data_IF_454393661587
#
_entry.id   IF_454393661587
#
_cell.length_a   1.000
_cell.length_b   1.000
_cell.length_c   1.000
_cell.angle_alpha   90.00
_cell.angle_beta   90.00
_cell.angle_gamma   90.00
#
_symmetry.space_group_name_H-M   'P 1'
#
loop_
_entity.id
_entity.type
_entity.pdbx_description
1 polymer ?
#
# COMPACT_ATOMS: atom_id res chain seq x y z
N UNK A 1 -91.12 -55.20 29.72
CA UNK A 1 -89.31 -55.01 28.77
C UNK A 1 -89.23 -53.28 29.27
N UNK A 2 -88.27 -53.27 29.62
CA UNK A 2 -86.71 -53.97 30.53
C UNK A 2 -86.48 -52.67 31.01
N UNK A 3 -86.38 -53.04 32.39
CA UNK A 3 -84.57 -52.33 33.47
C UNK A 3 -85.03 -50.79 33.55
N UNK A 4 -85.08 -49.76 34.18
CA UNK A 4 -84.23 -49.52 35.46
C UNK A 4 -83.29 -49.00 35.57
N UNK A 5 -83.07 -47.67 36.57
CA UNK A 5 -81.98 -47.18 36.85
C UNK A 5 -80.45 -46.79 36.44
N UNK A 6 -80.17 -45.47 36.62
CA UNK A 6 -79.04 -45.12 37.27
C UNK A 6 -78.57 -43.65 37.36
N UNK A 7 -78.34 -43.37 38.21
CA UNK A 7 -78.50 -41.46 38.86
C UNK A 7 -76.84 -41.89 38.64
N UNK A 8 -76.07 -40.94 38.78
CA UNK A 8 -74.51 -40.52 39.28
C UNK A 8 -73.70 -40.04 38.29
N UNK A 9 -72.90 -38.67 37.57
CA UNK A 9 -71.89 -38.47 38.23
C UNK A 9 -71.73 -37.30 37.05
N UNK A 10 -71.10 -35.99 37.79
CA UNK A 10 -70.23 -35.30 37.18
C UNK A 10 -68.81 -35.39 37.74
N UNK A 11 -67.84 -35.66 36.66
CA UNK A 11 -66.71 -34.96 37.15
C UNK A 11 -66.01 -34.41 36.35
N UNK A 12 -65.38 -33.41 36.78
CA UNK A 12 -63.73 -33.42 37.35
C UNK A 12 -62.83 -32.89 35.89
N UNK A 13 -61.95 -32.04 36.61
CA UNK A 13 -61.01 -31.52 35.78
C UNK A 13 -60.09 -32.14 35.48
N UNK A 14 -59.71 -32.68 34.08
CA UNK A 14 -58.27 -32.75 33.50
C UNK A 14 -58.31 -32.51 32.40
N UNK A 15 -56.79 -32.06 31.52
CA UNK A 15 -56.20 -32.77 30.25
C UNK A 15 -56.70 -32.45 29.41
N UNK A 16 -56.45 -31.17 28.50
CA UNK A 16 -55.87 -30.75 27.50
C UNK A 16 -54.35 -30.11 27.63
N UNK A 17 -53.69 -30.52 28.28
CA UNK A 17 -52.24 -30.09 28.15
C UNK A 17 -51.89 -30.19 27.05
N UNK A 18 -52.02 -29.30 25.94
CA UNK A 18 -51.34 -28.86 25.14
C UNK A 18 -50.06 -28.15 25.80
N UNK A 19 -48.90 -28.65 25.65
CA UNK A 19 -47.59 -28.43 25.52
C UNK A 19 -47.09 -27.46 24.26
N UNK A 20 -47.33 -26.30 24.62
CA UNK A 20 -46.60 -25.59 23.82
C UNK A 20 -45.77 -24.91 23.99
N UNK A 21 -44.55 -25.23 24.46
CA UNK A 21 -43.03 -24.84 24.20
C UNK A 21 -43.18 -23.42 23.61
N UNK A 22 -42.89 -22.48 24.82
CA UNK A 22 -42.94 -20.73 24.37
C UNK A 22 -41.56 -21.17 23.26
N UNK A 23 -41.76 -20.72 22.01
CA UNK A 23 -40.69 -20.14 21.24
C UNK A 23 -40.77 -19.43 21.34
N UNK A 24 -41.73 -18.07 21.68
CA UNK A 24 -41.67 -16.72 22.10
C UNK A 24 -40.62 -16.42 23.50
N UNK A 25 -40.04 -17.01 24.61
CA UNK A 25 -39.59 -17.09 25.50
C UNK A 25 -37.77 -17.31 24.62
N UNK A 26 -37.58 -17.91 23.61
CA UNK A 26 -36.30 -18.32 22.72
C UNK A 26 -35.76 -17.16 22.09
N UNK A 27 -37.00 -16.98 21.51
CA UNK A 27 -36.94 -15.73 20.50
C UNK A 27 -36.45 -14.42 21.09
N UNK A 28 -37.26 -14.37 22.31
CA UNK A 28 -37.02 -12.87 23.14
C UNK A 28 -35.57 -12.99 24.18
N UNK A 29 -34.88 -14.18 24.33
CA UNK A 29 -33.70 -14.45 24.52
C UNK A 29 -33.05 -14.32 23.85
N UNK A 30 -33.22 -14.86 22.84
CA UNK A 30 -31.70 -14.75 21.67
C UNK A 30 -31.62 -13.15 21.35
N UNK A 31 -32.83 -11.90 21.14
CA UNK A 31 -32.79 -10.64 20.97
C UNK A 31 -32.06 -10.20 21.74
N UNK A 32 -32.39 -10.33 23.51
CA UNK A 32 -31.58 -9.43 23.97
C UNK A 32 -30.17 -9.91 24.41
N UNK A 33 -30.02 -10.98 24.20
CA UNK A 33 -28.49 -11.31 24.15
C UNK A 33 -27.89 -10.81 22.91
N UNK A 34 -28.08 -11.04 22.00
CA UNK A 34 -27.75 -10.56 20.46
C UNK A 34 -27.85 -8.82 20.70
N UNK A 35 -28.59 -8.48 20.88
CA UNK A 35 -28.56 -6.69 21.54
C UNK A 35 -27.25 -6.30 22.11
N UNK A 36 -27.45 -7.03 23.65
CA UNK A 36 -26.35 -6.93 24.83
C UNK A 36 -24.79 -7.33 23.87
N UNK A 37 -24.88 -8.27 23.16
CA UNK A 37 -23.37 -8.33 23.00
C UNK A 37 -22.86 -7.20 21.58
N UNK A 38 -23.75 -6.76 21.03
CA UNK A 38 -23.44 -5.70 20.20
C UNK A 38 -23.22 -4.42 21.42
N UNK A 39 -23.87 -4.14 21.83
CA UNK A 39 -23.93 -3.01 22.87
C UNK A 39 -22.05 -3.33 23.76
N UNK A 40 -21.71 -4.46 23.71
CA UNK A 40 -20.58 -4.76 24.56
C UNK A 40 -19.13 -4.80 23.28
N UNK A 41 -19.75 -5.29 22.59
CA UNK A 41 -18.64 -4.48 21.48
C UNK A 41 -18.14 -3.58 21.22
N UNK A 42 -19.53 -2.83 21.25
CA UNK A 42 -18.77 -1.18 20.45
C UNK A 42 -18.59 -0.62 21.63
N UNK A 43 -18.67 -0.85 22.97
CA UNK A 43 -17.83 -0.61 24.14
C UNK A 43 -16.55 -0.94 24.40
N UNK A 44 -16.25 -2.61 24.04
CA UNK A 44 -14.74 -2.27 23.69
C UNK A 44 -14.25 -1.71 22.47
N UNK A 45 -14.65 -1.51 21.58
CA UNK A 45 -13.90 -0.64 20.31
C UNK A 45 -14.14 1.12 20.70
N UNK A 46 -15.13 0.92 21.88
CA UNK A 46 -14.96 2.88 22.13
C UNK A 46 -13.80 2.72 23.00
N UNK A 47 -13.04 2.06 23.77
CA UNK A 47 -12.44 1.49 24.96
C UNK A 47 -11.47 1.48 24.26
N UNK A 48 -10.86 0.57 22.98
CA UNK A 48 -9.81 0.49 22.29
C UNK A 48 -9.30 2.24 21.97
N UNK A 49 -10.02 2.39 20.94
CA UNK A 49 -10.30 3.41 20.17
C UNK A 49 -9.83 4.77 21.43
N UNK A 50 -9.86 4.65 22.89
CA UNK A 50 -9.93 5.74 23.69
C UNK A 50 -8.57 5.49 24.16
N UNK A 51 -7.95 3.94 23.92
CA UNK A 51 -6.64 3.93 24.54
C UNK A 51 -5.60 4.21 23.48
N UNK A 52 -6.32 4.21 22.09
CA UNK A 52 -5.51 4.65 20.95
C UNK A 52 -4.87 6.18 20.96
N UNK A 53 -6.26 6.35 21.53
CA UNK A 53 -6.25 8.03 21.69
C UNK A 53 -5.59 8.46 22.35
N UNK A 54 -5.26 7.88 23.36
CA UNK A 54 -4.60 8.65 25.01
C UNK A 54 -3.34 8.16 24.83
N UNK A 55 -2.65 7.04 23.97
CA UNK A 55 -1.62 6.62 23.55
C UNK A 55 -0.46 7.72 22.60
N UNK A 56 -1.48 8.08 21.36
CA UNK A 56 -1.14 8.89 20.88
C UNK A 56 -0.80 10.89 21.33
N UNK A 57 -2.10 10.56 22.35
CA UNK A 57 -1.86 12.30 22.72
C UNK A 57 -0.85 12.32 23.90
N UNK A 58 -0.53 11.37 24.34
CA UNK A 58 0.85 11.11 25.07
C UNK A 58 2.04 11.31 24.72
N UNK A 59 2.26 10.33 23.22
CA UNK A 59 3.19 10.55 22.50
C UNK A 59 3.51 11.87 21.70
N UNK A 60 2.59 12.48 21.76
CA UNK A 60 2.48 14.72 21.18
C UNK A 60 2.61 14.82 22.25
N UNK A 61 2.61 14.59 23.61
CA UNK A 61 2.54 15.89 24.60
C UNK A 61 4.25 15.27 24.95
N UNK A 62 4.91 14.39 24.55
CA UNK A 62 6.23 14.34 24.80
C UNK A 62 6.81 14.95 24.17
N UNK A 63 7.19 14.33 22.49
CA UNK A 63 6.93 15.52 21.86
C UNK A 63 7.21 16.69 22.06
N UNK A 64 5.90 17.31 22.50
CA UNK A 64 5.52 18.70 22.38
C UNK A 64 6.58 19.45 23.77
N UNK A 65 7.03 18.62 24.37
CA UNK A 65 7.61 18.61 25.80
C UNK A 65 9.11 18.94 25.29
N UNK A 66 9.53 17.95 25.13
CA UNK A 66 11.26 18.10 24.01
C UNK A 66 10.67 18.83 23.37
N UNK A 67 9.87 19.52 22.58
CA UNK A 67 9.67 20.73 21.41
C UNK A 67 10.33 21.76 22.55
N UNK A 68 9.46 22.40 23.07
CA UNK A 68 9.44 23.32 23.92
C UNK A 68 10.60 23.66 24.73
N UNK A 69 11.51 22.46 25.11
CA UNK A 69 12.57 22.38 26.58
C UNK A 69 13.79 22.22 25.03
N UNK A 70 13.78 22.27 24.46
CA UNK A 70 14.86 22.44 23.05
C UNK A 70 14.44 23.59 21.74
N UNK A 71 14.54 25.05 22.13
CA UNK A 71 14.29 25.78 21.06
C UNK A 71 15.24 25.48 20.05
N UNK A 72 16.72 24.76 20.46
CA UNK A 72 17.63 25.00 19.44
C UNK A 72 17.42 24.30 18.43
N UNK A 73 16.32 22.81 18.35
CA UNK A 73 15.73 22.26 17.58
C UNK A 73 15.18 23.03 16.50
N UNK A 74 14.85 23.99 16.53
CA UNK A 74 14.30 24.88 15.63
C UNK A 74 15.37 25.54 14.39
N UNK A 75 16.25 25.80 15.12
CA UNK A 75 17.50 26.86 14.68
C UNK A 75 18.35 26.07 13.72
N UNK A 76 17.56 26.07 12.86
CA UNK A 76 17.94 25.04 10.84
C UNK A 76 19.75 25.73 11.25
N UNK A 77 20.34 25.37 11.17
CA UNK A 77 21.94 25.17 11.22
C UNK A 77 22.57 25.42 9.84
N UNK A 78 23.47 26.57 9.82
CA UNK A 78 23.74 26.72 8.16
C UNK A 78 24.21 25.56 7.21
N UNK A 79 24.70 24.50 8.20
CA UNK A 79 24.87 23.44 6.82
C UNK A 79 23.86 22.74 6.44
N UNK A 80 22.56 22.22 7.43
CA UNK A 80 21.32 21.94 7.60
C UNK A 80 20.76 22.90 6.36
N UNK A 81 20.50 24.26 6.21
CA UNK A 81 20.00 25.07 5.35
C UNK A 81 20.47 24.97 3.59
N UNK A 82 22.10 24.40 3.98
CA UNK A 82 22.88 24.18 2.37
C UNK A 82 22.42 22.97 1.75
N UNK A 83 22.12 21.62 3.12
CA UNK A 83 21.56 20.52 2.29
C UNK A 83 20.29 20.40 1.96
N UNK A 84 19.31 21.21 2.56
CA UNK A 84 17.60 21.18 2.20
C UNK A 84 17.65 21.89 0.52
N UNK A 85 18.67 22.92 0.51
CA UNK A 85 18.46 23.52 -0.98
C UNK A 85 19.42 22.99 -2.19
N UNK A 86 20.08 22.36 -1.36
CA UNK A 86 20.84 20.71 -2.75
C UNK A 86 19.79 20.51 -2.77
N UNK A 87 19.39 19.58 -1.77
CA UNK A 87 18.13 18.52 -2.08
C UNK A 87 16.98 18.98 -2.87
N UNK A 88 16.64 20.03 -2.55
CA UNK A 88 15.51 20.78 -3.63
C UNK A 88 15.96 20.93 -4.76
N UNK A 89 17.20 21.26 -5.34
CA UNK A 89 17.91 21.54 -6.18
C UNK A 89 18.07 20.25 -7.67
N UNK A 90 18.36 19.17 -6.60
CA UNK A 90 18.22 17.76 -6.78
C UNK A 90 16.87 17.36 -7.61
N UNK A 91 15.89 17.54 -6.41
CA UNK A 91 14.55 17.06 -6.65
C UNK A 91 14.30 17.62 -8.08
N UNK A 92 14.66 19.26 -7.93
CA UNK A 92 13.86 19.78 -9.30
C UNK A 92 14.52 19.32 -10.44
N UNK A 93 15.61 18.73 -10.52
CA UNK A 93 16.65 18.27 -11.77
C UNK A 93 15.90 16.80 -12.02
N UNK A 94 15.60 16.01 -10.99
CA UNK A 94 15.20 14.55 -11.24
C UNK A 94 13.59 15.05 -11.67
N UNK A 95 12.76 16.00 -11.49
CA UNK A 95 11.58 15.80 -12.11
C UNK A 95 11.48 15.20 -13.58
N UNK A 96 12.47 16.18 -14.60
CA UNK A 96 12.67 15.69 -16.01
C UNK A 96 12.53 13.99 -16.31
N UNK A 97 13.96 13.46 -15.74
CA UNK A 97 13.84 12.06 -16.22
C UNK A 97 12.70 11.31 -15.78
N UNK A 98 11.97 11.62 -14.56
CA UNK A 98 11.00 11.03 -13.87
C UNK A 98 9.50 11.11 -14.73
N UNK A 99 9.29 12.33 -15.54
CA UNK A 99 8.25 12.77 -16.45
C UNK A 99 8.53 12.15 -17.84
N UNK A 100 9.68 12.41 -17.84
CA UNK A 100 10.32 11.64 -19.95
C UNK A 100 9.94 9.96 -19.13
N UNK A 101 10.87 9.28 -18.46
CA UNK A 101 11.01 7.77 -18.35
C UNK A 101 9.27 6.96 -18.25
N UNK A 102 7.91 7.92 -17.28
CA UNK A 102 7.02 7.35 -17.27
C UNK A 102 6.33 7.84 -18.34
N UNK A 103 6.22 8.76 -19.16
CA UNK A 103 5.35 8.99 -19.68
C UNK A 103 6.02 8.47 -21.65
N UNK A 104 7.11 7.84 -21.57
CA UNK A 104 7.52 6.55 -22.64
C UNK A 104 6.55 5.46 -21.43
N UNK A 105 6.77 5.08 -20.72
CA UNK A 105 5.45 3.99 -20.35
C UNK A 105 4.11 3.99 -20.31
N UNK A 106 4.06 5.24 -20.15
CA UNK A 106 2.30 5.32 -21.03
C UNK A 106 2.67 5.22 -22.21
N UNK A 107 3.79 5.74 -22.96
CA UNK A 107 3.12 5.25 -24.91
C UNK A 107 3.49 3.84 -25.28
N UNK A 108 4.41 3.58 -24.17
CA UNK A 108 4.49 1.44 -24.13
C UNK A 108 3.42 0.99 -24.24
N UNK A 109 2.66 1.16 -23.00
CA UNK A 109 1.10 0.57 -22.38
C UNK A 109 -0.08 0.69 -23.40
N UNK A 110 -0.12 2.16 -24.05
CA UNK A 110 -0.86 2.20 -25.08
C UNK A 110 -0.47 1.77 -26.34
N UNK A 111 0.22 1.56 -26.60
CA UNK A 111 1.21 0.61 -27.96
C UNK A 111 0.87 -0.71 -27.67
N UNK A 112 1.30 -1.79 -26.37
CA UNK A 112 0.81 -3.07 -26.10
C UNK A 112 -0.45 -3.52 -26.07
N UNK A 113 -1.53 -2.01 -26.45
CA UNK A 113 -3.21 -2.31 -26.17
C UNK A 113 -3.59 -3.26 -24.75
N UNK A 114 -3.02 -2.80 -23.75
CA UNK A 114 -2.93 -3.54 -21.89
C UNK A 114 -4.25 -2.03 -21.24
N UNK A 115 -5.01 -2.75 -21.13
CA UNK A 115 -5.56 -1.63 -20.23
C UNK A 115 -4.68 -0.39 -18.99
N UNK A 116 -4.70 0.89 -19.19
CA UNK A 116 -4.22 1.14 -18.41
C UNK A 116 -4.25 1.67 -17.34
N UNK A 117 -5.14 1.49 -16.65
CA UNK A 117 -5.62 1.35 -15.29
C UNK A 117 -5.10 0.46 -14.33
N UNK A 118 -4.85 -0.88 -14.75
CA UNK A 118 -3.83 -1.67 -14.01
C UNK A 118 -2.35 -1.42 -13.98
N UNK A 119 -1.62 -0.96 -14.30
CA UNK A 119 -0.50 -0.34 -14.67
C UNK A 119 0.42 0.58 -14.40
N UNK A 120 -0.89 1.56 -13.05
CA UNK A 120 -0.45 3.26 -12.78
C UNK A 120 1.38 2.67 -11.96
N UNK A 121 1.22 1.32 -11.32
CA UNK A 121 2.37 1.09 -10.28
C UNK A 121 3.40 1.35 -11.48
N UNK A 122 3.60 0.87 -12.51
CA UNK A 122 4.44 0.59 -13.86
C UNK A 122 4.76 1.86 -14.43
N UNK A 123 4.00 2.69 -14.57
CA UNK A 123 4.17 4.04 -15.06
C UNK A 123 5.34 4.78 -14.05
N UNK A 124 4.78 5.01 -12.69
CA UNK A 124 5.33 5.20 -11.78
C UNK A 124 7.01 4.74 -11.44
N UNK A 125 7.19 3.43 -11.54
CA UNK A 125 8.11 2.72 -11.24
C UNK A 125 9.23 2.65 -12.46
N UNK A 126 8.66 3.27 -13.69
CA UNK A 126 9.51 3.45 -14.97
C UNK A 126 10.58 4.59 -14.58
N UNK A 127 9.57 6.11 -14.30
CA UNK A 127 9.63 7.28 -13.97
C UNK A 127 10.89 7.22 -12.64
N UNK A 128 11.07 6.18 -11.83
CA UNK A 128 11.54 6.28 -10.54
C UNK A 128 12.83 5.57 -11.05
N UNK A 129 12.80 4.77 -12.13
CA UNK A 129 14.14 4.42 -12.94
C UNK A 129 14.76 4.80 -13.20
N UNK A 130 13.69 5.88 -13.89
CA UNK A 130 14.77 6.66 -14.82
C UNK A 130 15.26 7.60 -13.72
N UNK A 131 14.63 8.22 -12.69
CA UNK A 131 15.77 9.16 -11.75
C UNK A 131 16.61 8.35 -11.16
N UNK A 132 16.98 7.08 -10.89
CA UNK A 132 17.96 6.30 -10.33
C UNK A 132 18.74 6.01 -11.15
N UNK A 133 18.50 5.71 -12.74
CA UNK A 133 19.43 5.78 -13.60
C UNK A 133 20.11 7.23 -13.79
N UNK A 134 19.48 7.89 -13.82
CA UNK A 134 20.31 9.66 -13.63
C UNK A 134 21.01 10.27 -12.54
N UNK A 135 20.51 9.61 -11.20
CA UNK A 135 21.36 9.43 -10.29
C UNK A 135 22.45 8.37 -10.32
N UNK A 136 22.40 7.37 -10.60
CA UNK A 136 23.54 6.00 -10.97
C UNK A 136 24.61 6.88 -11.80
N UNK A 137 23.85 7.18 -12.95
CA UNK A 137 25.22 8.26 -13.88
C UNK A 137 25.84 9.03 -13.14
N UNK A 138 25.47 10.08 -13.25
CA UNK A 138 25.25 11.77 -12.40
C UNK A 138 26.75 11.56 -11.16
N UNK A 139 26.45 10.60 -10.16
CA UNK A 139 27.21 10.31 -8.67
C UNK A 139 28.94 9.65 -9.30
N UNK A 140 28.41 9.08 -10.71
CA UNK A 140 29.88 8.27 -10.49
C UNK A 140 30.07 7.04 -10.31
N UNK A 141 28.97 6.23 -9.55
CA UNK A 141 28.83 4.79 -9.01
C UNK A 141 28.82 3.91 -9.43
N UNK A 142 28.01 4.21 -11.00
CA UNK A 142 28.35 3.27 -12.11
C UNK A 142 29.71 2.97 -12.50
N UNK A 143 30.30 4.13 -12.24
CA UNK A 143 31.71 4.31 -13.35
C UNK A 143 32.78 3.85 -12.17
N UNK A 144 32.49 3.68 -10.29
CA UNK A 144 33.22 3.28 -9.72
C UNK A 144 33.36 1.50 -9.36
N UNK A 145 31.97 0.87 -9.73
CA UNK A 145 31.74 -0.20 -9.80
C UNK A 145 32.53 -0.48 -10.55
N UNK A 146 32.44 -0.26 -12.21
CA UNK A 146 32.84 -1.02 -13.47
C UNK A 146 34.47 -0.41 -13.87
N UNK A 147 34.83 0.42 -13.18
CA UNK A 147 36.35 0.93 -13.47
C UNK A 147 37.30 -0.14 -13.64
N UNK A 148 37.14 -0.90 -11.98
CA UNK A 148 38.15 -1.82 -12.04
C UNK A 148 38.20 -3.11 -13.09
N UNK A 149 37.12 -2.96 -14.18
CA UNK A 149 36.80 -3.74 -15.11
C UNK A 149 37.42 -3.28 -16.35
N UNK A 150 37.03 -1.78 -16.43
CA UNK A 150 37.40 -1.45 -17.59
C UNK A 150 39.02 -0.77 -17.62
N UNK A 151 39.36 -0.84 -16.37
CA UNK A 151 40.89 -0.92 -16.66
C UNK A 151 41.67 -2.08 -16.37
N UNK A 152 40.91 -3.33 -16.75
CA UNK A 152 42.03 -4.85 -16.89
C UNK A 152 41.24 -4.53 -18.75
N UNK A 153 40.80 -3.54 -19.19
CA UNK A 153 40.52 -3.53 -20.87
C UNK A 153 41.15 -2.28 -21.09
N UNK A 154 41.75 -1.73 -20.63
CA UNK A 154 42.45 -0.36 -20.98
C UNK A 154 41.79 0.66 -21.37
N UNK A 155 40.47 0.42 -21.01
CA UNK A 155 39.75 1.71 -21.47
C UNK A 155 39.66 2.95 -20.47
N UNK A 156 40.54 4.03 -20.63
CA UNK A 156 40.91 5.20 -19.88
C UNK A 156 39.01 5.90 -19.28
N UNK A 157 38.69 5.57 -18.56
CA UNK A 157 37.58 5.74 -18.00
C UNK A 157 37.35 7.72 -17.68
N UNK A 158 38.55 8.20 -17.88
CA UNK A 158 38.02 9.66 -17.41
C UNK A 158 37.63 10.98 -18.47
N UNK A 159 37.13 10.66 -19.39
CA UNK A 159 36.74 11.40 -20.32
C UNK A 159 34.82 11.63 -20.62
N UNK A 160 33.97 10.67 -19.77
CA UNK A 160 32.82 11.01 -19.97
C UNK A 160 32.33 11.93 -18.88
N UNK A 161 33.25 12.78 -18.30
CA UNK A 161 32.31 13.35 -17.02
C UNK A 161 32.62 15.16 -17.26
N UNK A 162 33.60 15.13 -18.23
CA UNK A 162 33.70 16.98 -17.96
C UNK A 162 32.96 17.76 -19.29
N UNK A 163 31.91 17.15 -20.35
CA UNK A 163 31.79 18.12 -21.36
C UNK A 163 29.87 18.22 -21.39
N UNK A 164 29.37 19.38 -21.33
CA UNK A 164 27.74 19.92 -21.30
C UNK A 164 26.97 18.82 -22.65
N UNK A 165 28.01 18.53 -23.73
CA UNK A 165 27.11 17.40 -24.34
C UNK A 165 27.14 16.16 -23.97
N UNK A 166 27.73 15.62 -22.84
CA UNK A 166 27.52 14.44 -22.09
C UNK A 166 26.36 14.76 -21.16
N UNK A 167 25.61 15.75 -20.68
CA UNK A 167 24.88 16.15 -20.02
C UNK A 167 23.68 15.05 -20.78
N UNK A 168 23.47 15.91 -22.00
CA UNK A 168 21.76 15.44 -22.96
C UNK A 168 21.64 14.24 -23.09
N UNK A 169 23.44 13.29 -23.47
CA UNK A 169 23.40 11.87 -23.61
C UNK A 169 23.16 11.12 -22.20
N UNK A 170 23.55 11.49 -21.34
CA UNK A 170 23.47 11.04 -19.92
C UNK A 170 22.09 10.90 -19.83
N UNK A 171 21.17 12.18 -20.10
CA UNK A 171 19.82 12.42 -19.54
C UNK A 171 18.91 10.92 -20.51
N UNK A 172 19.49 10.97 -22.00
CA UNK A 172 18.72 10.12 -23.04
C UNK A 172 19.36 9.17 -22.39
N UNK A 173 20.36 8.72 -22.37
CA UNK A 173 20.31 7.13 -21.07
C UNK A 173 19.37 6.61 -20.13
N UNK A 174 19.52 7.72 -19.00
CA UNK A 174 18.57 7.26 -17.56
C UNK A 174 17.01 7.10 -18.40
N UNK A 175 16.50 8.15 -18.81
CA UNK A 175 15.69 8.36 -19.97
C UNK A 175 14.83 6.66 -20.77
N UNK A 176 16.02 6.24 -21.13
CA UNK A 176 16.03 5.36 -22.22
C UNK A 176 15.72 3.53 -20.96
N UNK A 177 16.65 3.96 -20.24
CA UNK A 177 17.03 2.88 -19.18
C UNK A 177 15.19 2.65 -18.37
N UNK A 178 14.91 4.40 -18.11
CA UNK A 178 13.89 3.69 -17.36
C UNK A 178 12.52 3.28 -18.29
N UNK A 179 12.66 3.84 -19.34
CA UNK A 179 11.27 3.35 -20.24
C UNK A 179 11.60 1.96 -20.54
N UNK A 180 12.90 1.71 -20.57
CA UNK A 180 13.43 -0.56 -20.94
C UNK A 180 12.54 -0.77 -19.77
N UNK A 181 12.66 -0.69 -18.30
CA UNK A 181 11.68 -1.31 -17.65
C UNK A 181 10.29 -1.95 -18.03
N UNK A 182 9.39 -0.65 -18.38
CA UNK A 182 8.18 -1.00 -19.08
C UNK A 182 7.76 -2.29 -20.02
N UNK A 183 9.01 -2.26 -20.37
CA UNK A 183 8.90 -3.72 -21.55
C UNK A 183 9.18 -4.65 -21.11
N UNK A 184 10.23 -4.57 -20.04
CA UNK A 184 10.49 -6.04 -19.93
C UNK A 184 9.80 -6.62 -18.58
N UNK A 185 9.05 -5.70 -17.69
CA UNK A 185 7.60 -6.50 -16.94
C UNK A 185 6.29 -7.09 -18.10
N UNK A 186 6.03 -6.07 -19.01
CA UNK A 186 5.10 -6.43 -20.15
C UNK A 186 5.82 -7.80 -20.65
N UNK A 187 6.82 -7.83 -20.78
CA UNK A 187 7.21 -9.10 -21.53
C UNK A 187 7.27 -10.46 -20.52
N UNK A 188 7.77 -10.07 -20.02
CA UNK A 188 7.62 -11.12 -18.63
C UNK A 188 6.10 -11.52 -18.19
N UNK A 189 5.79 -10.88 -18.03
CA UNK A 189 3.71 -11.02 -18.32
C UNK A 189 3.35 -11.66 -19.17
N UNK A 190 3.21 -11.28 -20.57
CA UNK A 190 3.37 -12.22 -21.80
C UNK A 190 3.78 -13.27 -21.79
N UNK A 191 5.07 -13.62 -21.07
CA UNK A 191 5.48 -15.08 -21.39
C UNK A 191 5.31 -15.90 -20.14
N UNK A 192 4.42 -15.22 -18.55
CA UNK A 192 4.05 -16.30 -17.57
C UNK A 192 2.83 -16.50 -18.57
N UNK A 193 1.79 -15.47 -18.84
CA UNK A 193 0.57 -16.05 -19.41
C UNK A 193 0.50 -16.79 -20.68
N UNK A 194 1.76 -17.13 -21.37
CA UNK A 194 1.73 -17.78 -22.39
C UNK A 194 2.35 -19.41 -21.93
N UNK A 195 3.20 -19.45 -21.19
CA UNK A 195 3.81 -20.47 -20.13
C UNK A 195 2.18 -21.34 -19.05
N UNK A 196 1.91 -20.18 -18.55
CA UNK A 196 0.19 -20.51 -17.64
C UNK A 196 -1.15 -20.99 -18.57
N UNK A 197 -1.00 -20.47 -19.93
CA UNK A 197 -1.82 -20.83 -20.63
C UNK A 197 -1.90 -22.76 -21.48
N UNK A 198 -0.76 -22.75 -21.62
CA UNK A 198 -0.04 -24.11 -21.51
C UNK A 198 -0.18 -24.98 -20.70
N UNK A 199 -0.75 -24.73 -19.01
CA UNK A 199 -0.63 -25.51 -18.55
C UNK A 199 -2.60 -25.79 -17.96
N UNK A 200 -3.09 -25.25 -18.99
CA UNK A 200 -4.40 -26.05 -18.35
C UNK A 200 -4.75 -27.72 -19.53
N UNK A 201 -5.08 -28.68 -18.24
CA UNK A 201 -5.65 -29.58 -18.77
C UNK A 201 -6.98 -29.45 -19.58
#
# INVERSE_FOLDING_TARGET
MTIENKVTEMPNIESQKNETEPESSKSETERFHFDQDKYDARQKELRKSMYLAFTFIFALSILMFASLRNPGIYEIDKETFILINQAFNAIVLLVIPFFLGSLGAIARILMAGVKAGQHGVLVVSSGLMAMFSWVGIKSGVLLAIVAPHLEKQGVSSTVTMQTESNFYTMALVAIAVGMFSSNLYIFINQRVEQLSAVKKP
#
